data_IF_582304849367
#
_entry.id   IF_582304849367
#
_cell.length_a   1.000
_cell.length_b   1.000
_cell.length_c   1.000
_cell.angle_alpha   90.00
_cell.angle_beta   90.00
_cell.angle_gamma   90.00
#
_symmetry.space_group_name_H-M   'P 1'
#
loop_
_entity.id
_entity.type
_entity.pdbx_description
1 polymer ?
#
# COMPACT_ATOMS: atom_id res chain seq x y z
N UNK A 1 -12.40 -5.04 -45.00
CA UNK A 1 -11.54 -5.93 -43.55
C UNK A 1 -11.04 -4.78 -42.82
N UNK A 2 -11.49 -4.43 -41.71
CA UNK A 2 -11.30 -3.91 -40.66
C UNK A 2 -10.74 -4.61 -39.40
N UNK A 3 -9.93 -5.10 -39.50
CA UNK A 3 -9.53 -5.80 -38.07
C UNK A 3 -9.26 -5.25 -36.56
N UNK A 4 -10.39 -5.80 -35.78
CA UNK A 4 -10.45 -5.07 -34.20
C UNK A 4 -9.53 -5.25 -34.12
N UNK A 5 -8.31 -4.30 -33.61
CA UNK A 5 -6.95 -4.60 -32.57
C UNK A 5 -7.38 -5.28 -31.53
N UNK A 6 -6.89 -6.16 -31.00
CA UNK A 6 -7.25 -7.00 -29.34
C UNK A 6 -6.98 -6.22 -28.20
N UNK A 7 -7.71 -5.75 -27.36
CA UNK A 7 -7.32 -4.93 -26.27
C UNK A 7 -6.48 -5.67 -25.59
N UNK A 8 -5.09 -4.82 -25.36
CA UNK A 8 -4.10 -5.23 -24.51
C UNK A 8 -4.77 -5.61 -22.95
N UNK A 9 -4.98 -6.90 -22.75
CA UNK A 9 -4.89 -7.57 -21.19
C UNK A 9 -3.99 -7.96 -20.95
N UNK A 10 -4.21 -7.10 -19.14
CA UNK A 10 -2.82 -6.98 -18.80
C UNK A 10 -2.74 -8.38 -17.86
N UNK A 11 -2.25 -9.37 -18.21
CA UNK A 11 -2.73 -10.43 -17.31
C UNK A 11 -2.28 -10.76 -15.64
N UNK A 12 -2.73 -11.47 -14.91
CA UNK A 12 -2.41 -10.87 -13.13
C UNK A 12 -1.03 -11.09 -13.32
N UNK A 13 0.00 -11.87 -13.60
CA UNK A 13 1.33 -11.86 -13.45
C UNK A 13 1.89 -10.57 -13.87
N UNK A 14 1.71 -9.60 -14.90
CA UNK A 14 1.75 -8.55 -15.54
C UNK A 14 1.63 -7.17 -14.73
N UNK A 15 0.31 -7.55 -14.28
CA UNK A 15 -0.39 -6.48 -12.94
C UNK A 15 0.74 -6.57 -11.83
N UNK A 16 0.80 -7.70 -11.02
CA UNK A 16 1.61 -8.33 -9.94
C UNK A 16 3.16 -7.62 -10.20
N UNK A 17 4.04 -7.99 -11.31
CA UNK A 17 5.40 -7.24 -11.57
C UNK A 17 5.32 -5.89 -12.12
N UNK A 18 4.18 -5.37 -12.54
CA UNK A 18 4.66 -3.60 -12.62
C UNK A 18 4.03 -2.97 -11.53
N UNK A 19 3.78 -3.47 -10.33
CA UNK A 19 2.81 -2.68 -8.92
C UNK A 19 4.05 -2.91 -7.99
N UNK A 20 5.21 -3.89 -7.69
CA UNK A 20 6.50 -4.34 -6.99
C UNK A 20 5.39 -5.28 -5.62
N UNK A 21 4.32 -5.31 -5.94
CA UNK A 21 2.87 -5.72 -4.91
C UNK A 21 3.20 -7.47 -5.12
N UNK A 22 3.22 -7.85 -4.21
CA UNK A 22 3.20 -9.41 -3.51
C UNK A 22 1.97 -9.65 -3.53
N UNK A 23 1.35 -10.41 -3.81
CA UNK A 23 -0.32 -11.21 -3.87
C UNK A 23 -0.68 -11.38 -2.48
N UNK A 24 -1.56 -10.83 -1.82
CA UNK A 24 -2.17 -11.37 -0.39
C UNK A 24 -2.17 -12.48 -0.31
N UNK A 25 -2.61 -13.51 -0.92
CA UNK A 25 -2.85 -14.52 -1.45
C UNK A 25 -1.33 -15.91 -1.27
N UNK A 26 -1.82 -16.67 -0.27
CA UNK A 26 -0.61 -17.74 -0.61
C UNK A 26 -0.96 -18.66 -1.93
N UNK A 27 -0.06 -18.96 -2.60
CA UNK A 27 0.13 -19.31 -3.81
C UNK A 27 -0.50 -21.21 -3.82
N UNK A 28 -2.12 -21.36 -3.80
CA UNK A 28 -2.41 -22.77 -3.62
C UNK A 28 -2.22 -23.25 -4.23
N UNK A 29 -1.45 -23.30 -5.67
CA UNK A 29 -0.49 -24.00 -6.25
C UNK A 29 0.49 -24.95 -6.03
N UNK A 30 0.58 -25.10 -4.48
CA UNK A 30 1.73 -26.36 -3.89
C UNK A 30 1.01 -27.17 -4.00
N UNK A 31 -0.75 -28.08 -4.67
CA UNK A 31 -1.12 -29.11 -4.05
C UNK A 31 -1.34 -29.77 -5.49
N UNK A 32 -0.68 -29.61 -6.51
CA UNK A 32 -0.28 -30.41 -7.62
C UNK A 32 0.98 -31.36 -7.78
N UNK A 33 1.50 -31.51 -6.96
CA UNK A 33 2.92 -32.08 -6.72
C UNK A 33 3.36 -33.37 -6.74
N UNK A 34 2.79 -33.97 -7.75
CA UNK A 34 3.34 -35.24 -8.69
C UNK A 34 3.91 -35.07 -9.74
N UNK A 35 5.17 -34.31 -9.67
CA UNK A 35 6.54 -34.86 -10.77
C UNK A 35 6.89 -33.33 -10.18
N UNK A 36 8.52 -33.76 -10.13
CA UNK A 36 9.92 -33.13 -10.22
C UNK A 36 10.50 -32.38 -8.67
N UNK A 37 10.85 -33.42 -7.70
CA UNK A 37 11.72 -32.96 -6.91
C UNK A 37 13.31 -32.10 -7.66
N UNK A 38 12.97 -30.70 -7.49
CA UNK A 38 14.12 -29.96 -7.99
C UNK A 38 13.96 -28.53 -8.12
N UNK A 39 12.52 -28.42 -8.07
CA UNK A 39 11.85 -26.67 -8.57
C UNK A 39 11.19 -25.88 -7.27
N UNK A 40 11.52 -26.53 -6.23
CA UNK A 40 10.95 -26.44 -4.76
C UNK A 40 12.34 -25.51 -3.51
N UNK A 41 13.60 -25.43 -4.52
CA UNK A 41 14.35 -24.88 -3.57
C UNK A 41 14.90 -23.26 -3.93
N UNK A 42 13.86 -22.83 -5.30
CA UNK A 42 14.61 -21.47 -5.44
C UNK A 42 13.29 -20.54 -5.15
N UNK A 43 12.15 -21.20 -4.31
CA UNK A 43 10.55 -20.69 -3.71
C UNK A 43 10.97 -19.96 -2.62
N UNK A 44 11.83 -20.88 -1.84
CA UNK A 44 12.25 -20.56 -0.56
C UNK A 44 12.67 -19.00 -0.20
N UNK A 45 12.01 -18.26 -0.06
CA UNK A 45 12.04 -17.76 0.32
C UNK A 45 12.60 -17.40 1.98
N UNK A 46 13.26 -16.54 2.59
CA UNK A 46 14.17 -17.14 4.06
C UNK A 46 13.02 -17.06 4.70
N UNK A 47 13.28 -18.21 5.29
CA UNK A 47 12.22 -19.47 6.31
C UNK A 47 11.88 -18.34 7.64
N UNK A 48 12.80 -17.12 7.61
CA UNK A 48 12.47 -16.10 8.93
C UNK A 48 11.49 -15.12 8.22
N UNK A 49 11.70 -14.75 7.12
CA UNK A 49 10.04 -13.79 6.19
C UNK A 49 8.99 -14.82 6.52
N UNK A 50 9.19 -16.26 6.22
CA UNK A 50 7.64 -16.89 6.34
C UNK A 50 7.04 -17.32 7.96
N UNK A 51 8.45 -17.39 8.82
CA UNK A 51 8.16 -17.16 10.57
C UNK A 51 7.74 -15.40 10.85
N UNK A 52 7.98 -14.68 10.14
CA UNK A 52 7.57 -13.16 10.62
C UNK A 52 6.07 -12.84 9.99
N UNK A 53 5.48 -13.87 8.45
CA UNK A 53 4.27 -13.52 8.28
C UNK A 53 3.83 -14.69 9.00
N UNK A 54 4.07 -15.82 9.48
CA UNK A 54 3.19 -16.48 10.46
C UNK A 54 2.90 -15.75 11.88
N UNK A 55 3.91 -15.29 12.49
CA UNK A 55 3.60 -14.76 13.75
C UNK A 55 3.00 -13.19 13.55
N UNK A 56 2.25 -12.54 12.94
CA UNK A 56 1.26 -11.78 12.47
C UNK A 56 -0.09 -11.92 13.25
N UNK A 57 -0.50 -13.19 13.69
CA UNK A 57 -1.65 -13.75 14.66
C UNK A 57 -2.85 -14.05 13.33
N UNK A 58 -2.35 -14.17 12.47
CA UNK A 58 -3.53 -15.11 11.40
C UNK A 58 -3.38 -16.64 11.47
N UNK A 59 -1.89 -16.93 12.06
CA UNK A 59 -1.94 -18.49 12.05
C UNK A 59 -1.75 -18.56 14.13
N UNK A 60 -2.41 -17.50 14.79
CA UNK A 60 -2.24 -17.70 16.00
C UNK A 60 -3.81 -18.16 16.98
N UNK A 61 -4.39 -19.00 15.73
CA UNK A 61 -5.83 -19.84 16.30
C UNK A 61 -5.33 -21.52 16.49
N UNK A 62 -4.91 -20.95 17.57
CA UNK A 62 -4.45 -22.41 18.92
C UNK A 62 -4.01 -23.59 17.84
N UNK A 63 -3.01 -24.09 18.27
CA UNK A 63 -2.22 -25.18 17.88
C UNK A 63 -2.90 -26.58 19.22
N UNK A 64 -4.45 -26.52 18.70
CA UNK A 64 -5.31 -27.82 18.74
C UNK A 64 -4.36 -28.62 18.13
N UNK A 65 -4.11 -29.78 18.11
CA UNK A 65 -3.08 -30.91 17.88
C UNK A 65 -4.70 -31.51 17.14
N UNK A 66 -5.69 -30.79 15.83
CA UNK A 66 -6.62 -31.58 15.13
C UNK A 66 -5.92 -32.44 14.71
N UNK A 67 -6.31 -33.55 15.21
CA UNK A 67 -6.12 -34.94 14.54
C UNK A 67 -6.36 -34.77 12.98
N UNK A 68 -5.47 -35.15 12.00
CA UNK A 68 -5.90 -34.90 11.27
C UNK A 68 -6.67 -36.03 10.14
N UNK A 69 -8.11 -35.84 10.29
CA UNK A 69 -8.85 -36.80 10.25
C UNK A 69 -8.68 -36.48 8.53
N UNK A 70 -8.28 -37.73 8.19
CA UNK A 70 -8.35 -38.12 6.74
C UNK A 70 -9.32 -37.89 6.33
N UNK A 71 -10.12 -37.47 5.39
CA UNK A 71 -11.31 -37.13 5.04
C UNK A 71 -10.86 -38.19 4.00
N UNK A 72 -12.01 -39.57 4.41
CA UNK A 72 -12.01 -40.57 3.63
C UNK A 72 -13.17 -39.92 2.58
N UNK A 73 -12.47 -40.39 1.41
CA UNK A 73 -13.45 -39.49 0.07
C UNK A 73 -14.52 -40.03 -0.18
N UNK A 74 -15.80 -40.76 0.40
CA UNK A 74 -16.26 -41.76 -0.26
C UNK A 74 -16.78 -40.74 -1.58
N UNK A 75 -16.57 -42.04 -2.82
CA UNK A 75 -16.89 -41.56 -4.21
C UNK A 75 -18.65 -41.19 -3.83
N UNK A 76 -19.82 -40.26 -3.57
CA UNK A 76 -20.90 -39.86 -3.66
C UNK A 76 -21.15 -40.20 -4.93
N UNK A 77 -21.76 -41.61 -5.52
CA UNK A 77 -22.64 -41.52 -6.09
C UNK A 77 -23.61 -40.90 -5.88
N UNK A 78 -23.97 -40.33 -6.87
CA UNK A 78 -25.37 -39.28 -7.32
C UNK A 78 -26.31 -40.19 -6.65
N UNK A 79 -27.03 -39.93 -5.76
CA UNK A 79 -28.78 -41.06 -5.35
C UNK A 79 -29.25 -40.65 -6.50
N UNK A 80 -29.82 -41.35 -7.47
CA UNK A 80 -31.20 -41.39 -7.84
C UNK A 80 -31.93 -40.39 -8.14
N UNK A 81 -31.89 -39.32 -9.18
CA UNK A 81 -33.01 -37.92 -8.62
C UNK A 81 -34.10 -38.40 -8.94
N UNK A 82 -34.89 -38.24 -7.34
CA UNK A 82 -36.14 -38.83 -6.46
C UNK A 82 -36.76 -37.72 -7.20
N UNK A 83 -37.75 -37.84 -7.79
CA UNK A 83 -38.95 -36.97 -8.98
C UNK A 83 -39.85 -35.73 -7.78
N UNK A 84 -39.52 -36.78 -6.88
CA UNK A 84 -40.54 -36.04 -5.37
C UNK A 84 -40.10 -34.74 -4.55
N UNK A 85 -39.06 -34.96 -4.67
CA UNK A 85 -38.12 -34.08 -3.95
C UNK A 85 -37.43 -32.96 -4.65
N UNK A 86 -37.65 -33.41 -5.83
CA UNK A 86 -36.95 -32.29 -6.89
C UNK A 86 -38.32 -31.18 -7.24
N UNK A 87 -39.43 -32.03 -7.20
CA UNK A 87 -40.88 -31.18 -7.19
C UNK A 87 -41.18 -30.47 -5.98
N UNK A 88 -40.71 -31.38 -4.85
CA UNK A 88 -40.57 -30.11 -3.42
C UNK A 88 -39.47 -29.26 -3.51
N UNK A 89 -38.57 -29.37 -3.76
CA UNK A 89 -37.38 -28.17 -4.02
C UNK A 89 -38.11 -27.06 -4.95
N UNK A 90 -38.26 -27.26 -5.72
CA UNK A 90 -39.19 -26.34 -6.65
C UNK A 90 -40.42 -25.66 -6.19
N UNK A 91 -41.54 -26.37 -5.42
CA UNK A 91 -42.50 -25.40 -4.57
C UNK A 91 -41.43 -24.33 -3.79
N UNK A 92 -40.68 -25.12 -2.60
CA UNK A 92 -40.26 -24.15 -1.82
C UNK A 92 -39.39 -22.98 -2.52
N UNK A 93 -38.82 -23.14 -3.74
CA UNK A 93 -37.85 -22.58 -4.58
C UNK A 93 -39.15 -21.08 -4.88
N UNK A 94 -40.72 -21.49 -4.89
CA UNK A 94 -41.10 -20.84 -5.88
C UNK A 94 -41.82 -20.11 -4.46
N UNK A 95 -42.07 -20.20 -3.42
CA UNK A 95 -42.54 -19.69 -1.77
C UNK A 95 -41.34 -18.58 -1.92
N UNK A 96 -40.46 -19.34 -1.62
CA UNK A 96 -38.50 -18.27 -1.37
C UNK A 96 -39.00 -16.63 -2.45
N UNK A 97 -38.75 -17.19 -3.62
CA UNK A 97 -39.01 -16.33 -4.76
C UNK A 97 -40.06 -15.15 -4.23
N UNK A 98 -41.56 -15.94 -4.12
CA UNK A 98 -42.70 -14.86 -3.77
C UNK A 98 -42.28 -14.47 -2.39
N UNK A 99 -41.94 -15.15 -1.46
CA UNK A 99 -41.65 -14.35 0.20
C UNK A 99 -40.59 -12.98 -0.14
N UNK A 100 -39.50 -13.09 -1.02
CA UNK A 100 -38.63 -11.96 -1.41
C UNK A 100 -39.10 -10.84 -2.12
N UNK A 101 -40.08 -11.83 -2.96
CA UNK A 101 -40.92 -10.42 -4.11
C UNK A 101 -41.92 -9.14 -2.89
N UNK A 102 -42.09 -10.08 -2.26
CA UNK A 102 -42.78 -9.52 -1.04
C UNK A 102 -42.45 -8.69 -0.11
N UNK A 103 -41.14 -8.57 -0.09
CA UNK A 103 -40.70 -7.93 1.05
C UNK A 103 -40.51 -6.43 0.32
N UNK A 104 -40.54 -5.68 0.98
CA UNK A 104 -40.67 -3.69 0.69
C UNK A 104 -39.21 -4.22 0.15
N UNK A 105 -38.73 -3.62 -1.27
CA UNK A 105 -37.94 -3.15 -1.79
C UNK A 105 -37.40 -1.21 -0.99
N UNK A 106 -36.38 -1.62 -0.27
CA UNK A 106 -35.59 -0.65 0.45
C UNK A 106 -35.34 0.26 -0.53
N UNK A 107 -36.20 1.49 -0.83
CA UNK A 107 -35.79 2.17 -1.69
C UNK A 107 -34.60 2.54 -2.11
N UNK A 108 -33.58 2.49 -3.19
CA UNK A 108 -32.72 2.86 -3.74
C UNK A 108 -32.13 4.08 -3.46
N UNK A 109 -31.72 4.25 -2.11
CA UNK A 109 -31.20 5.50 -1.99
C UNK A 109 -29.92 5.66 -2.42
N UNK A 110 -29.45 6.01 -3.20
CA UNK A 110 -28.17 5.99 -4.26
C UNK A 110 -26.84 5.63 -3.47
N UNK A 111 -26.05 4.42 -3.15
CA UNK A 111 -25.06 4.61 -2.08
C UNK A 111 -24.50 5.62 -2.03
N UNK A 112 -23.57 5.82 -0.95
CA UNK A 112 -23.26 7.16 -0.46
C UNK A 112 -21.94 7.33 -1.42
N UNK A 113 -20.92 5.61 -1.82
CA UNK A 113 -19.99 5.90 -2.44
C UNK A 113 -20.36 6.38 -4.21
N UNK A 114 -21.19 6.14 -4.64
CA UNK A 114 -21.64 6.94 -6.13
C UNK A 114 -21.91 7.75 -6.48
N UNK A 115 -21.80 8.88 -5.32
CA UNK A 115 -22.00 9.70 -5.24
C UNK A 115 -20.69 10.69 -4.71
N UNK A 116 -20.32 10.05 -3.60
CA UNK A 116 -18.44 10.36 -3.91
C UNK A 116 -17.72 10.39 -5.56
N UNK A 117 -18.57 9.03 -5.81
CA UNK A 117 -17.45 8.82 -7.24
C UNK A 117 -17.75 9.61 -8.37
N UNK A 118 -19.09 10.49 -8.07
CA UNK A 118 -19.30 11.59 -9.22
C UNK A 118 -18.85 13.10 -8.74
N UNK A 119 -18.89 13.54 -7.43
CA UNK A 119 -18.06 14.84 -6.99
C UNK A 119 -16.74 14.81 -7.49
N UNK A 120 -16.08 12.96 -7.03
CA UNK A 120 -14.50 13.24 -7.77
C UNK A 120 -13.96 13.36 -9.30
N UNK A 121 -15.03 12.31 -9.91
CA UNK A 121 -15.07 12.71 -11.31
C UNK A 121 -14.99 13.99 -12.07
N UNK A 122 -15.64 14.99 -11.18
CA UNK A 122 -16.46 16.55 -11.70
C UNK A 122 -15.12 17.20 -11.29
N UNK A 123 -14.56 16.83 -10.07
CA UNK A 123 -13.45 17.18 -9.47
C UNK A 123 -11.93 17.48 -10.52
N UNK A 124 -11.94 16.10 -11.23
CA UNK A 124 -10.50 15.69 -12.08
C UNK A 124 -10.70 15.85 -13.61
N UNK A 125 -12.09 16.13 -13.89
CA UNK A 125 -12.99 16.85 -15.26
C UNK A 125 -12.80 17.98 -15.49
N UNK A 126 -12.87 18.91 -14.43
CA UNK A 126 -12.80 20.14 -13.58
C UNK A 126 -11.30 21.29 -14.17
N UNK A 127 -10.36 19.94 -13.63
CA UNK A 127 -8.75 20.13 -13.78
C UNK A 127 -8.51 20.52 -14.90
N UNK A 128 -7.55 21.20 -15.57
CA UNK A 128 -7.31 22.01 -16.77
C UNK A 128 -6.13 20.38 -16.94
N UNK A 129 -6.47 20.00 -18.29
CA UNK A 129 -5.40 18.89 -19.18
C UNK A 129 -4.51 19.36 -18.85
N UNK A 130 -3.40 18.16 -18.63
CA UNK A 130 -2.34 18.55 -18.45
C UNK A 130 -1.66 19.35 -19.45
N UNK A 131 -0.99 20.89 -19.53
CA UNK A 131 -0.57 21.39 -20.72
C UNK A 131 1.03 21.19 -20.53
N UNK A 132 1.19 19.79 -21.30
CA UNK A 132 2.12 18.75 -21.78
C UNK A 132 2.71 20.21 -23.10
N UNK A 133 3.37 21.28 -22.73
CA UNK A 133 4.39 21.94 -23.19
C UNK A 133 4.38 23.12 -22.45
N UNK A 134 5.06 23.56 -21.27
CA UNK A 134 5.96 24.62 -20.74
C UNK A 134 7.30 24.21 -20.11
N UNK A 135 8.21 24.04 -21.18
CA UNK A 135 9.84 24.33 -21.19
C UNK A 135 9.93 25.23 -20.19
N UNK A 136 9.94 25.50 -19.05
CA UNK A 136 10.39 26.45 -18.05
C UNK A 136 11.70 27.04 -18.82
N UNK A 137 11.80 27.79 -18.77
CA UNK A 137 12.86 28.90 -18.40
C UNK A 137 13.03 29.04 -17.26
N UNK A 138 14.39 28.78 -17.16
CA UNK A 138 14.64 29.13 -15.83
C UNK A 138 14.38 30.54 -14.44
N UNK A 139 13.68 30.19 -14.12
CA UNK A 139 12.98 31.09 -12.99
C UNK A 139 13.95 31.38 -12.18
N UNK A 140 14.38 32.57 -11.97
CA UNK A 140 15.58 32.76 -11.08
C UNK A 140 14.93 32.38 -9.50
N UNK A 141 15.60 31.44 -8.67
CA UNK A 141 14.67 30.54 -7.36
C UNK A 141 15.01 31.78 -6.93
N UNK A 142 14.34 32.64 -6.14
CA UNK A 142 14.18 33.44 -5.27
C UNK A 142 14.73 32.53 -4.19
N UNK A 143 16.20 32.96 -3.27
CA UNK A 143 16.34 31.91 -2.39
C UNK A 143 15.59 32.22 -0.91
N UNK A 144 14.95 30.87 -0.81
CA UNK A 144 13.80 30.77 0.10
C UNK A 144 14.56 31.31 1.44
N UNK A 145 15.86 31.48 1.70
CA UNK A 145 16.39 32.14 2.62
C UNK A 145 15.89 33.87 2.49
N UNK A 146 15.56 34.46 1.92
CA UNK A 146 15.23 35.69 1.98
C UNK A 146 13.84 35.98 2.28
N UNK A 147 13.05 35.27 2.55
CA UNK A 147 11.69 35.37 3.12
C UNK A 147 11.72 34.99 4.28
N UNK A 148 12.47 34.53 5.21
CA UNK A 148 13.03 34.44 6.93
C UNK A 148 12.12 32.94 7.09
N UNK A 149 11.81 31.96 5.92
CA UNK A 149 11.44 30.32 5.96
C UNK A 149 12.89 29.73 6.10
N UNK A 150 12.61 28.46 7.44
CA UNK A 150 13.25 27.42 7.46
C UNK A 150 13.62 27.05 6.58
N UNK A 151 14.95 26.77 5.61
CA UNK A 151 15.33 25.91 4.87
C UNK A 151 15.44 24.95 5.11
N UNK A 152 15.32 23.77 4.27
CA UNK A 152 15.05 22.57 4.43
C UNK A 152 16.47 22.32 3.93
N UNK A 153 17.48 21.33 4.97
CA UNK A 153 18.16 20.55 4.46
C UNK A 153 17.94 19.09 4.75
N UNK A 154 18.72 18.40 3.91
CA UNK A 154 18.72 16.92 3.92
C UNK A 154 20.06 16.37 4.37
N UNK A 155 20.02 15.49 5.71
CA UNK A 155 21.49 15.55 5.69
C UNK A 155 21.81 13.57 5.91
N UNK A 156 22.66 13.33 5.70
CA UNK A 156 22.98 12.10 5.37
C UNK A 156 24.23 11.49 6.44
N UNK A 157 23.33 10.48 7.04
CA UNK A 157 23.99 10.10 8.24
C UNK A 157 24.31 8.24 8.37
N UNK A 158 25.93 8.04 8.94
CA UNK A 158 25.93 6.62 8.81
C UNK A 158 25.12 5.52 9.65
N UNK A 159 25.13 4.47 9.52
CA UNK A 159 24.30 3.96 10.51
C UNK A 159 24.47 3.65 12.10
N UNK A 160 25.60 3.85 12.13
CA UNK A 160 25.74 4.30 13.77
C UNK A 160 25.20 5.49 14.56
N UNK A 161 25.54 6.44 13.66
CA UNK A 161 25.26 8.22 14.03
C UNK A 161 24.02 8.21 14.26
N UNK A 162 23.26 7.57 12.84
CA UNK A 162 21.61 7.24 13.40
C UNK A 162 21.39 6.84 14.25
N UNK A 163 21.56 5.39 14.99
CA UNK A 163 21.38 4.52 15.68
C UNK A 163 21.46 5.27 17.12
N UNK A 164 22.47 6.20 17.39
CA UNK A 164 22.76 7.09 18.48
C UNK A 164 22.07 8.05 18.45
N UNK A 165 21.42 9.10 16.92
CA UNK A 165 20.56 9.82 17.31
C UNK A 165 18.69 9.21 17.49
N UNK A 166 18.92 8.46 17.35
CA UNK A 166 17.58 7.83 17.49
C UNK A 166 17.64 7.37 19.12
N UNK A 167 18.52 6.84 19.44
CA UNK A 167 18.44 6.78 20.61
C UNK A 167 18.46 7.78 21.92
N UNK A 168 19.66 9.11 21.34
CA UNK A 168 19.02 10.12 22.32
C UNK A 168 17.77 10.56 21.86
N UNK A 169 17.06 10.87 20.87
CA UNK A 169 15.42 11.11 20.91
C UNK A 169 14.58 10.03 21.80
N UNK A 170 15.10 8.92 22.11
CA UNK A 170 13.85 8.03 23.10
C UNK A 170 14.13 8.71 24.32
N UNK A 171 15.64 8.73 24.36
CA UNK A 171 15.98 9.16 26.41
C UNK A 171 15.47 10.47 26.51
N UNK A 172 16.06 11.34 25.71
CA UNK A 172 15.40 12.54 25.91
C UNK A 172 13.97 13.30 25.39
N UNK A 173 12.98 12.00 25.22
CA UNK A 173 11.44 12.59 24.59
C UNK A 173 11.88 13.89 23.78
N UNK A 174 12.39 13.73 22.63
CA UNK A 174 12.77 15.10 21.67
C UNK A 174 12.63 14.54 20.51
N UNK A 175 12.18 15.02 19.08
CA UNK A 175 12.51 15.14 18.12
C UNK A 175 13.96 15.11 17.47
N UNK A 176 14.07 14.35 16.88
CA UNK A 176 15.65 14.34 15.99
C UNK A 176 16.27 15.70 15.43
N UNK A 177 14.97 16.28 15.07
CA UNK A 177 14.96 17.38 14.28
C UNK A 177 15.75 18.95 15.43
N UNK A 178 15.42 18.28 17.06
CA UNK A 178 15.06 19.48 18.12
C UNK A 178 16.54 18.71 18.83
N UNK A 179 16.96 18.20 18.72
CA UNK A 179 18.53 17.67 19.01
C UNK A 179 19.43 17.88 18.07
N UNK A 180 19.32 17.93 16.92
CA UNK A 180 19.84 18.21 15.72
C UNK A 180 20.57 20.02 15.57
N UNK A 181 19.15 20.61 16.03
CA UNK A 181 19.38 21.81 15.56
C UNK A 181 19.64 22.85 16.81
N UNK A 182 19.69 22.38 18.43
CA UNK A 182 19.77 22.62 19.75
C UNK A 182 21.41 22.17 19.75
N UNK A 183 22.08 21.32 19.08
CA UNK A 183 23.20 20.58 18.90
C UNK A 183 24.05 21.91 17.90
N UNK A 184 23.53 22.40 16.63
CA UNK A 184 23.82 22.86 15.86
C UNK A 184 24.04 24.67 16.99
N UNK A 185 22.82 25.11 17.09
CA UNK A 185 22.72 26.40 18.04
C UNK A 185 24.05 26.43 19.31
N UNK A 186 24.00 25.72 19.86
CA UNK A 186 24.99 25.54 20.65
C UNK A 186 26.56 25.25 20.07
N UNK A 187 26.96 24.85 18.99
CA UNK A 187 28.22 24.84 17.81
C UNK A 187 28.70 26.36 17.39
N UNK A 188 27.28 26.91 16.97
CA UNK A 188 27.23 28.36 15.89
C UNK A 188 28.24 29.33 17.17
N UNK A 189 27.00 29.12 18.46
CA UNK A 189 27.59 29.90 19.37
C UNK A 189 29.10 29.84 20.29
N UNK A 190 29.67 28.73 20.13
CA UNK A 190 30.99 28.43 20.41
C UNK A 190 32.18 29.33 18.83
N UNK A 191 31.48 29.82 18.00
CA UNK A 191 32.31 30.29 16.66
C UNK A 191 31.57 32.18 16.55
N UNK A 192 31.86 32.92 17.36
CA UNK A 192 31.29 34.09 17.28
C UNK A 192 32.28 34.88 16.08
N UNK A 193 33.43 34.26 15.76
CA UNK A 193 34.36 34.72 14.61
C UNK A 193 33.41 34.65 12.99
N UNK A 194 32.42 33.80 13.02
CA UNK A 194 31.39 33.46 12.21
C UNK A 194 30.50 34.69 11.44
N UNK A 195 29.91 35.24 12.96
CA UNK A 195 29.04 36.75 13.30
C UNK A 195 29.51 38.09 12.28
N UNK A 196 30.73 37.88 12.26
CA UNK A 196 31.60 39.09 11.89
C UNK A 196 31.84 38.93 9.94
N UNK A 197 32.12 37.29 9.71
CA UNK A 197 31.90 36.60 8.42
C UNK A 197 30.77 37.07 8.22
N UNK A 198 29.98 36.84 8.46
CA UNK A 198 28.05 36.47 7.81
C UNK A 198 27.45 38.33 7.83
N UNK A 199 28.04 39.05 8.88
CA UNK A 199 27.93 40.63 8.37
C UNK A 199 28.63 41.47 7.28
N UNK A 200 30.03 40.66 7.01
CA UNK A 200 30.59 41.42 5.71
C UNK A 200 30.12 40.66 4.79
N UNK A 201 29.59 39.41 4.51
CA UNK A 201 28.98 39.07 3.26
C UNK A 201 27.51 39.81 3.08
N UNK A 202 26.99 39.90 3.91
CA UNK A 202 25.78 40.34 4.06
C UNK A 202 25.66 41.97 3.41
N UNK A 203 27.23 43.28 3.81
CA UNK A 203 27.57 44.10 3.18
C UNK A 203 27.53 44.08 1.95
N UNK A 204 28.29 42.79 1.40
CA UNK A 204 29.23 42.92 -0.38
C UNK A 204 27.64 42.58 -1.00
N UNK A 205 27.04 42.26 -0.39
CA UNK A 205 25.56 41.58 -1.08
C UNK A 205 24.65 42.55 -0.92
N UNK A 206 24.34 43.99 -0.37
CA UNK A 206 23.90 45.31 -0.47
C UNK A 206 24.85 45.92 -1.03
N UNK A 207 25.99 46.30 -1.62
CA UNK A 207 26.33 47.09 -2.37
C UNK A 207 26.78 46.42 -3.94
N UNK A 208 26.27 46.03 -4.29
CA UNK A 208 25.74 45.19 -5.46
C UNK A 208 24.34 45.16 -6.03
#
# INVERSE_FOLDING_TARGET
MSETKPFASLGPTLLARKGGARPAMRPQFGSLGMLGTKASAALNLAEEDQQALDDLGWNDMGYEEHTRHEADVLPLTPAPANPETEAQARADDAVARAELASLPTVAEAEPEVRRQQREVAEFVSAAPAPAAALRSAPRQRRRALEEGRRAAFTLRLDAQRHLKLRLASTVHNRSAQQIVTAALDQFLESLPELDTLAAQVKRERKGK
#
